data_IF_149587242237
#
_entry.id   IF_149587242237
#
_cell.length_a   1.000
_cell.length_b   1.000
_cell.length_c   1.000
_cell.angle_alpha   90.00
_cell.angle_beta   90.00
_cell.angle_gamma   90.00
#
_symmetry.space_group_name_H-M   'P 1'
#
loop_
_entity.id
_entity.type
_entity.pdbx_description
1 polymer ?
#
# COMPACT_ATOMS: atom_id res chain seq x y z
N UNK A 1 -11.51 -13.81 -6.87
CA UNK A 1 -10.53 -12.83 -6.25
C UNK A 1 -9.15 -14.08 -6.42
N UNK A 2 -8.11 -13.09 -6.63
CA UNK A 2 -6.39 -13.92 -7.66
C UNK A 2 -6.04 -14.72 -5.95
N UNK A 3 -6.22 -14.24 -5.03
CA UNK A 3 -5.99 -14.88 -3.99
C UNK A 3 -6.58 -16.34 -3.56
N UNK A 4 -7.70 -16.53 -4.13
CA UNK A 4 -8.64 -18.05 -3.56
C UNK A 4 -8.42 -18.68 -4.75
N UNK A 5 -7.99 -17.92 -5.72
CA UNK A 5 -7.88 -18.96 -7.82
C UNK A 5 -6.69 -19.77 -7.36
N UNK A 6 -5.41 -18.82 -6.97
CA UNK A 6 -3.89 -19.58 -6.23
C UNK A 6 -3.64 -20.52 -5.59
N UNK A 7 -4.69 -20.38 -4.53
CA UNK A 7 -5.07 -21.18 -2.92
C UNK A 7 -5.69 -22.49 -3.84
N UNK A 8 -6.52 -22.36 -4.54
CA UNK A 8 -6.93 -23.59 -5.17
C UNK A 8 -6.81 -24.13 -5.98
N UNK A 9 -5.84 -24.05 -7.09
CA UNK A 9 -5.06 -24.42 -7.72
C UNK A 9 -3.51 -24.79 -6.92
N UNK A 10 -3.26 -24.22 -5.87
CA UNK A 10 -2.41 -25.39 -5.05
C UNK A 10 -2.84 -26.35 -4.45
N UNK A 11 -3.76 -26.27 -3.88
CA UNK A 11 -4.71 -27.42 -3.27
C UNK A 11 -4.77 -28.33 -4.45
N UNK A 12 -5.63 -28.35 -5.61
CA UNK A 12 -5.70 -29.37 -7.15
C UNK A 12 -3.74 -29.67 -7.05
N UNK A 13 -2.89 -29.02 -7.42
CA UNK A 13 -1.66 -29.49 -7.64
C UNK A 13 -0.95 -30.42 -6.67
N UNK A 14 -1.47 -29.73 -5.21
CA UNK A 14 -0.90 -30.47 -3.99
C UNK A 14 -0.99 -31.84 -4.36
N UNK A 15 -2.43 -32.19 -4.40
CA UNK A 15 -3.31 -33.64 -4.10
C UNK A 15 -2.62 -34.90 -5.55
N UNK A 16 -2.16 -33.94 -6.72
CA UNK A 16 -1.74 -34.71 -7.77
C UNK A 16 -0.37 -34.96 -7.36
N UNK A 17 0.54 -33.63 -6.78
CA UNK A 17 2.17 -34.32 -6.32
C UNK A 17 1.77 -35.37 -5.27
N UNK A 18 1.03 -35.34 -4.09
CA UNK A 18 0.63 -36.70 -3.28
C UNK A 18 0.39 -38.15 -3.69
N UNK A 19 -0.46 -38.01 -4.70
CA UNK A 19 -0.45 -38.89 -5.55
C UNK A 19 0.52 -39.63 -6.68
N UNK A 20 1.89 -38.98 -6.56
CA UNK A 20 2.88 -39.22 -7.20
C UNK A 20 3.77 -39.17 -6.36
N UNK A 21 3.91 -39.22 -5.07
CA UNK A 21 4.92 -39.24 -4.18
C UNK A 21 4.90 -41.05 -3.88
N UNK A 22 4.03 -41.41 -3.69
CA UNK A 22 3.60 -43.54 -3.95
C UNK A 22 4.67 -43.86 -5.01
N UNK A 23 4.97 -42.89 -5.98
CA UNK A 23 5.83 -43.30 -7.70
C UNK A 23 7.04 -43.43 -7.31
N UNK A 24 7.55 -41.80 -7.28
CA UNK A 24 8.61 -41.33 -7.55
C UNK A 24 8.89 -40.44 -6.28
N UNK A 25 10.44 -40.53 -5.97
CA UNK A 25 11.44 -39.74 -5.15
C UNK A 25 11.38 -38.26 -4.79
N UNK A 26 11.24 -37.98 -6.15
CA UNK A 26 11.43 -36.60 -5.91
C UNK A 26 10.31 -35.66 -6.04
N UNK A 27 10.10 -35.12 -4.69
CA UNK A 27 9.11 -34.86 -3.57
C UNK A 27 8.57 -33.01 -3.82
N UNK A 28 10.09 -32.46 -3.64
CA UNK A 28 10.30 -31.10 -3.98
C UNK A 28 11.37 -30.85 -4.72
N UNK A 29 10.91 -29.85 -5.75
CA UNK A 29 12.23 -28.96 -6.49
C UNK A 29 12.85 -28.00 -5.87
N UNK A 30 14.36 -28.17 -6.36
CA UNK A 30 15.14 -26.57 -5.59
C UNK A 30 15.27 -25.57 -6.62
N UNK A 31 15.26 -24.14 -6.90
CA UNK A 31 15.99 -23.60 -7.20
C UNK A 31 17.71 -23.01 -7.45
N UNK A 32 18.08 -23.54 -8.01
CA UNK A 32 19.39 -22.59 -8.49
C UNK A 32 20.12 -21.65 -7.54
N UNK A 33 18.52 -20.77 -7.61
CA UNK A 33 19.75 -19.33 -7.32
C UNK A 33 18.30 -18.20 -6.57
N UNK A 34 17.64 -18.85 -5.31
CA UNK A 34 16.59 -18.27 -4.60
C UNK A 34 17.13 -16.92 -4.21
N UNK A 35 15.93 -15.90 -4.23
CA UNK A 35 16.30 -14.67 -3.57
C UNK A 35 15.51 -14.45 -2.02
N UNK A 36 16.09 -13.55 -1.46
CA UNK A 36 15.65 -13.84 -0.16
C UNK A 36 15.72 -11.57 -0.57
N UNK A 37 14.49 -11.63 0.10
CA UNK A 37 13.68 -10.22 0.33
C UNK A 37 13.10 -9.32 1.45
N UNK A 38 14.04 -8.41 2.40
CA UNK A 38 12.91 -8.17 3.55
C UNK A 38 12.26 -7.18 3.03
N UNK A 39 10.87 -7.37 3.86
CA UNK A 39 9.82 -6.55 3.55
C UNK A 39 9.63 -6.03 5.28
N UNK A 40 9.20 -4.89 4.88
CA UNK A 40 8.42 -4.32 6.77
C UNK A 40 6.73 -4.01 6.35
N UNK A 41 5.44 -4.96 6.75
CA UNK A 41 4.37 -5.14 6.44
C UNK A 41 3.89 -4.02 7.83
N UNK A 42 2.88 -3.26 7.25
CA UNK A 42 2.03 -2.06 8.33
C UNK A 42 1.12 -2.93 8.12
N UNK A 43 0.38 -3.29 7.11
CA UNK A 43 -1.37 -3.32 7.10
C UNK A 43 -1.78 -4.89 6.68
N UNK A 44 -2.66 -5.35 7.38
CA UNK A 44 -2.83 -6.55 6.74
C UNK A 44 -3.55 -6.66 5.19
N UNK A 45 -4.08 -5.61 4.49
CA UNK A 45 -3.49 -5.85 3.34
C UNK A 45 -2.52 -5.91 2.78
N UNK A 46 -1.62 -5.17 2.86
CA UNK A 46 -0.65 -5.35 2.40
C UNK A 46 0.32 -7.13 2.36
N UNK A 47 -0.29 -7.44 3.47
CA UNK A 47 0.34 -9.20 3.94
C UNK A 47 -0.37 -9.92 2.87
N UNK A 48 -1.55 -9.72 2.28
CA UNK A 48 -2.11 -10.79 1.57
C UNK A 48 -1.81 -10.47 -0.17
N UNK A 49 -1.21 -9.12 -0.23
CA UNK A 49 -0.06 -9.03 -1.62
C UNK A 49 0.77 -9.84 -1.35
N UNK A 50 1.62 -9.98 -0.36
CA UNK A 50 3.09 -11.05 -0.62
C UNK A 50 2.67 -12.26 -0.46
N UNK A 51 1.41 -12.33 0.20
CA UNK A 51 0.75 -14.20 0.29
C UNK A 51 0.46 -14.35 -1.33
N UNK A 52 -0.07 -13.39 -2.50
CA UNK A 52 -0.09 -13.78 -3.31
C UNK A 52 1.30 -13.71 -4.19
N UNK A 53 2.67 -13.44 -3.55
CA UNK A 53 3.36 -13.20 -4.87
C UNK A 53 4.23 -14.70 -3.71
N UNK A 54 4.23 -15.00 -3.09
CA UNK A 54 4.40 -16.40 -2.17
C UNK A 54 3.81 -17.78 -2.72
N UNK A 55 2.51 -17.21 -2.95
CA UNK A 55 1.52 -18.39 -3.81
C UNK A 55 1.73 -18.86 -5.07
N UNK A 56 2.12 -17.78 -5.95
CA UNK A 56 2.31 -17.50 -7.20
C UNK A 56 3.33 -18.65 -7.60
N UNK A 57 4.76 -18.26 -6.76
CA UNK A 57 6.13 -18.71 -6.48
C UNK A 57 5.75 -20.01 -6.44
N UNK A 58 5.27 -20.37 -5.24
CA UNK A 58 4.84 -21.97 -4.64
C UNK A 58 4.46 -23.01 -6.26
N UNK A 59 3.08 -21.89 -6.42
CA UNK A 59 2.53 -22.48 -8.05
C UNK A 59 3.56 -23.12 -9.04
N UNK A 60 4.52 -22.06 -9.09
CA UNK A 60 5.51 -22.57 -10.13
C UNK A 60 6.34 -23.70 -9.59
N UNK A 61 7.05 -23.88 -8.64
CA UNK A 61 7.59 -24.87 -8.14
C UNK A 61 6.96 -26.17 -7.76
N UNK A 62 5.78 -26.84 -7.92
CA UNK A 62 5.03 -27.76 -7.97
C UNK A 62 4.63 -27.59 -9.07
N UNK A 63 4.16 -26.83 -10.27
CA UNK A 63 4.32 -27.32 -11.76
C UNK A 63 5.86 -27.88 -11.96
N UNK A 64 6.47 -27.43 -11.43
CA UNK A 64 8.25 -28.21 -11.98
C UNK A 64 8.31 -29.31 -11.60
N UNK A 65 8.20 -29.57 -10.06
CA UNK A 65 8.07 -31.11 -9.59
C UNK A 65 7.30 -31.98 -10.04
N UNK A 66 5.82 -31.73 -11.21
CA UNK A 66 4.93 -32.46 -11.43
C UNK A 66 5.39 -32.26 -13.27
N UNK A 67 6.13 -31.52 -13.64
CA UNK A 67 6.71 -31.19 -14.92
C UNK A 67 7.97 -32.52 -14.75
N UNK A 68 8.86 -32.48 -14.12
CA UNK A 68 10.01 -33.37 -13.37
C UNK A 68 9.49 -34.89 -13.32
N UNK A 69 8.47 -35.34 -12.49
CA UNK A 69 8.19 -36.77 -12.36
C UNK A 69 7.31 -37.08 -13.39
N UNK A 70 7.33 -36.30 -14.83
CA UNK A 70 6.63 -36.73 -16.00
C UNK A 70 5.07 -36.42 -15.74
N UNK A 71 4.36 -36.00 -15.08
CA UNK A 71 2.90 -35.67 -15.12
C UNK A 71 2.21 -34.88 -15.67
N UNK A 72 3.05 -34.31 -15.84
CA UNK A 72 2.73 -33.03 -17.27
C UNK A 72 3.23 -32.45 -18.37
N UNK A 73 2.92 -32.75 -19.33
CA UNK A 73 3.91 -32.51 -20.65
C UNK A 73 4.30 -31.07 -20.19
N UNK A 74 5.43 -30.86 -21.65
CA UNK A 74 6.19 -29.38 -21.44
C UNK A 74 4.41 -28.31 -21.73
N UNK A 75 4.18 -28.60 -22.83
CA UNK A 75 3.03 -27.66 -23.81
C UNK A 75 1.85 -27.25 -22.61
N UNK A 76 2.13 -28.43 -21.85
CA UNK A 76 0.58 -28.08 -20.35
C UNK A 76 1.23 -27.66 -19.40
N UNK A 77 2.53 -27.38 -19.45
CA UNK A 77 3.53 -26.64 -18.24
C UNK A 77 3.86 -25.29 -18.68
N UNK A 78 3.98 -24.73 -19.85
CA UNK A 78 3.77 -23.83 -20.46
C UNK A 78 2.60 -22.93 -20.40
N UNK A 79 1.72 -23.57 -21.17
CA UNK A 79 -0.09 -22.66 -20.54
C UNK A 79 -0.28 -22.70 -19.23
N UNK A 80 -0.20 -23.56 -18.47
CA UNK A 80 -0.13 -23.14 -17.14
C UNK A 80 0.99 -21.89 -16.88
N UNK A 81 1.60 -22.11 -16.65
CA UNK A 81 2.75 -20.77 -16.65
C UNK A 81 2.32 -19.52 -17.28
N UNK A 82 2.11 -19.50 -18.46
CA UNK A 82 1.34 -18.49 -19.44
C UNK A 82 0.06 -17.72 -18.87
N UNK A 83 -0.71 -18.56 -18.19
CA UNK A 83 -2.22 -18.53 -17.67
C UNK A 83 -1.62 -17.69 -15.90
N UNK A 84 -0.92 -18.38 -14.88
CA UNK A 84 -0.69 -17.74 -14.02
C UNK A 84 0.04 -16.14 -13.94
N UNK A 85 1.36 -16.46 -15.30
CA UNK A 85 1.73 -15.29 -15.60
C UNK A 85 0.57 -13.22 -16.15
N UNK A 86 -0.79 -13.75 -16.77
CA UNK A 86 -1.37 -13.13 -17.24
C UNK A 86 -2.69 -12.72 -16.19
N UNK A 87 -2.64 -13.66 -15.43
CA UNK A 87 -3.36 -13.29 -13.57
C UNK A 87 -2.31 -12.77 -13.05
N UNK A 88 -1.27 -12.81 -12.77
CA UNK A 88 -0.40 -11.74 -12.04
C UNK A 88 -0.52 -9.95 -12.89
N UNK A 89 0.05 -10.08 -14.17
CA UNK A 89 -0.43 -9.39 -14.92
C UNK A 89 -1.32 -7.82 -14.92
N UNK A 90 -2.73 -8.58 -14.99
CA UNK A 90 -4.11 -8.03 -15.03
C UNK A 90 -4.43 -7.74 -13.13
N UNK A 91 -3.52 -8.28 -12.22
CA UNK A 91 -3.25 -7.85 -10.97
C UNK A 91 -2.94 -6.74 -10.42
N UNK A 92 -1.41 -6.68 -11.36
CA UNK A 92 -0.54 -5.49 -11.03
C UNK A 92 -1.41 -4.16 -11.87
N UNK A 93 -1.89 -4.17 -13.03
CA UNK A 93 -2.91 -3.63 -13.95
C UNK A 93 -3.87 -2.79 -13.27
N UNK A 94 -4.91 -3.83 -12.46
CA UNK A 94 -5.49 -3.37 -11.73
C UNK A 94 -5.47 -2.40 -10.96
N UNK A 95 -4.44 -2.91 -9.83
CA UNK A 95 -3.91 -2.07 -8.71
C UNK A 95 -3.04 -0.75 -8.98
N UNK A 96 -2.36 -0.45 -9.76
CA UNK A 96 -2.09 0.57 -10.79
C UNK A 96 -3.05 1.50 -11.29
N UNK A 97 -4.05 1.11 -11.92
CA UNK A 97 -5.76 1.57 -12.17
C UNK A 97 -6.42 2.52 -11.27
N UNK A 98 -6.43 1.86 -9.74
CA UNK A 98 -7.22 2.01 -9.23
C UNK A 98 -5.88 2.90 -8.40
N UNK A 99 -4.95 2.72 -7.91
CA UNK A 99 -4.08 3.57 -7.30
C UNK A 99 -4.24 5.18 -7.89
N UNK A 100 -4.34 4.90 -9.60
CA UNK A 100 -4.48 6.49 -10.30
C UNK A 100 -5.44 7.23 -9.93
N UNK A 101 -6.71 6.24 -10.16
CA UNK A 101 -8.06 7.00 -9.85
C UNK A 101 -7.92 7.49 -8.84
N UNK A 102 -8.12 6.66 -7.62
CA UNK A 102 -7.88 7.23 -6.15
C UNK A 102 -7.00 8.66 -6.10
N UNK A 103 -5.67 8.82 -7.11
CA UNK A 103 -4.74 9.92 -6.69
C UNK A 103 -5.86 10.88 -7.65
N UNK A 104 -6.33 10.68 -8.60
CA UNK A 104 -7.24 11.72 -9.46
C UNK A 104 -8.36 12.37 -8.66
N UNK A 105 -9.19 11.50 -8.03
CA UNK A 105 -10.30 11.62 -6.99
C UNK A 105 -9.68 12.49 -5.70
N UNK A 106 -8.54 12.22 -5.26
CA UNK A 106 -8.14 12.74 -4.07
C UNK A 106 -8.04 14.79 -4.71
N UNK A 107 -7.00 14.43 -5.52
CA UNK A 107 -6.57 15.98 -6.74
C UNK A 107 -8.08 16.75 -6.76
N UNK A 108 -8.44 16.36 -7.19
CA UNK A 108 -10.14 16.68 -7.25
C UNK A 108 -10.81 17.28 -6.32
N UNK A 109 -10.78 16.82 -5.58
CA UNK A 109 -11.52 17.23 -4.01
C UNK A 109 -10.86 17.76 -3.36
N UNK A 110 -9.45 17.65 -3.36
CA UNK A 110 -8.33 18.89 -2.99
C UNK A 110 -8.66 20.07 -3.50
N UNK A 111 -8.56 20.11 -4.67
CA UNK A 111 -9.05 21.49 -5.73
C UNK A 111 -10.36 21.91 -5.56
N UNK A 112 -11.25 21.32 -5.67
CA UNK A 112 -12.90 21.79 -5.23
C UNK A 112 -12.79 22.45 -3.76
N UNK A 113 -11.81 21.91 -2.82
CA UNK A 113 -11.90 22.06 -1.58
C UNK A 113 -11.40 23.56 -1.42
N UNK A 114 -10.15 23.99 -2.39
CA UNK A 114 -9.21 25.12 -2.37
C UNK A 114 -10.22 25.88 -3.16
N UNK A 115 -11.10 25.76 -4.40
CA UNK A 115 -12.04 26.59 -4.81
C UNK A 115 -12.87 26.95 -4.15
N UNK A 116 -13.90 26.26 -2.82
CA UNK A 116 -14.45 26.53 -1.83
C UNK A 116 -14.22 27.44 -0.78
N UNK A 117 -12.89 27.65 -0.50
CA UNK A 117 -12.14 28.20 0.29
C UNK A 117 -11.75 29.73 0.04
N UNK A 118 -11.52 29.69 -1.20
CA UNK A 118 -11.00 31.27 -2.06
C UNK A 118 -12.90 31.41 -2.29
N UNK A 119 -13.55 30.94 -2.54
CA UNK A 119 -14.81 31.63 -2.78
C UNK A 119 -15.86 32.28 -1.25
N UNK A 120 -15.25 31.56 -0.11
CA UNK A 120 -15.93 31.47 1.03
C UNK A 120 -15.17 33.07 1.49
N UNK A 121 -13.98 33.57 1.15
CA UNK A 121 -13.18 34.58 1.21
C UNK A 121 -13.55 36.01 0.83
N UNK A 122 -14.24 35.68 -0.04
CA UNK A 122 -14.71 36.80 -0.81
C UNK A 122 -15.78 37.73 -0.40
N UNK A 123 -16.46 37.49 1.07
CA UNK A 123 -17.63 38.49 1.40
C UNK A 123 -16.68 39.54 2.10
N UNK A 124 -16.21 40.43 1.65
CA UNK A 124 -16.42 41.52 2.16
C UNK A 124 -17.42 42.41 2.94
N UNK A 125 -17.19 42.64 4.19
CA UNK A 125 -17.69 43.41 5.23
C UNK A 125 -17.33 45.00 4.48
N UNK A 126 -17.88 46.02 4.69
CA UNK A 126 -17.74 47.26 4.09
C UNK A 126 -17.58 48.20 5.47
N UNK A 127 -16.20 48.75 5.47
CA UNK A 127 -15.84 49.36 6.51
C UNK A 127 -16.70 51.17 6.59
N UNK A 128 -16.79 51.12 7.75
CA UNK A 128 -17.86 52.46 8.07
C UNK A 128 -16.49 53.26 9.35
N UNK A 129 -15.87 54.19 8.86
CA UNK A 129 -15.11 54.69 10.06
C UNK A 129 -15.76 55.96 10.19
N UNK A 130 -16.10 56.11 11.40
CA UNK A 130 -16.09 57.55 12.12
C UNK A 130 -15.68 57.78 13.39
N UNK A 131 -14.77 58.95 13.22
CA UNK A 131 -14.04 59.44 14.53
C UNK A 131 -14.94 60.27 15.29
N UNK A 132 -14.67 60.02 16.54
CA UNK A 132 -14.33 61.44 17.40
C UNK A 132 -14.19 61.09 19.39
N UNK A 133 -12.71 61.41 19.22
CA UNK A 133 -12.43 61.55 20.37
C UNK A 133 -12.21 63.02 21.43
N UNK A 134 -12.23 63.22 22.69
CA UNK A 134 -10.81 62.22 23.38
C UNK A 134 -11.61 62.65 24.90
N UNK A 135 -11.21 61.96 26.08
CA UNK A 135 -10.48 62.59 26.90
C UNK A 135 -10.34 61.80 28.14
N UNK A 136 -9.01 61.01 28.87
CA UNK A 136 -8.69 60.32 30.09
C UNK A 136 -9.67 60.61 31.39
N UNK A 137 -9.13 59.40 32.07
CA UNK A 137 -8.57 59.10 33.52
C UNK A 137 -7.79 58.02 33.53
N UNK A 138 -6.25 58.64 34.19
CA UNK A 138 -5.40 57.48 35.01
C UNK A 138 -5.75 57.75 36.38
N UNK A 139 -5.41 55.87 36.83
CA UNK A 139 -5.69 55.68 38.10
C UNK A 139 -4.96 53.94 38.20
N UNK A 140 -3.37 54.59 38.01
CA UNK A 140 -2.81 53.77 38.86
C UNK A 140 -2.66 52.08 39.49
N UNK A 141 -1.48 51.28 39.58
CA UNK A 141 -1.02 50.88 40.45
C UNK A 141 -0.47 49.54 39.97
N UNK A 142 0.60 48.76 39.76
CA UNK A 142 1.45 48.47 40.26
C UNK A 142 1.88 47.17 40.41
N UNK A 143 3.09 46.44 40.56
CA UNK A 143 3.56 45.29 40.53
C UNK A 143 3.30 44.13 40.16
N UNK A 144 4.43 43.48 39.23
CA UNK A 144 5.63 42.26 39.89
C UNK A 144 6.52 42.56 38.60
N UNK A 145 7.51 42.61 38.58
CA UNK A 145 8.71 42.30 37.82
C UNK A 145 8.94 41.79 38.67
N UNK A 146 9.89 40.18 38.04
CA UNK A 146 11.04 39.25 38.24
C UNK A 146 10.52 37.59 37.58
N UNK A 147 11.19 37.46 36.84
CA UNK A 147 11.31 36.53 36.51
C UNK A 147 12.02 36.43 35.06
N UNK A 148 12.84 37.56 34.47
CA UNK A 148 13.60 37.37 33.66
C UNK A 148 15.79 37.34 34.30
N UNK A 149 16.02 36.77 34.99
CA UNK A 149 16.91 36.46 35.35
C UNK A 149 17.54 35.26 36.10
N UNK A 150 17.51 34.03 34.75
CA UNK A 150 18.45 33.12 34.88
C UNK A 150 19.14 32.52 33.44
N UNK A 151 19.28 33.03 32.47
CA UNK A 151 20.04 33.47 30.95
C UNK A 151 20.56 33.82 30.99
N UNK A 152 22.13 34.70 31.63
CA UNK A 152 22.84 35.40 31.29
C UNK A 152 24.41 34.80 32.33
N UNK A 153 24.63 33.87 32.56
CA UNK A 153 25.65 33.43 33.42
C UNK A 153 26.62 32.18 33.24
N UNK A 154 26.83 31.70 31.58
CA UNK A 154 27.69 30.72 31.56
C UNK A 154 28.26 31.18 30.64
N UNK A 155 28.67 32.41 29.91
CA UNK A 155 29.82 33.14 29.05
C UNK A 155 30.64 33.70 29.49
#
# INVERSE_FOLDING_TARGET
>A
MPEKELENNIAILNRAVKEEEERSSLNEVGYTHPKEHEVRIRTPQAMRVIRIIQNFDKLHQIIDTLWLNNCFNQDEVEEFKSRLHNLIRDLAASLKRHAQASADELNQANGRAAEKELAGSTETEPTQVDQDTPVLQDASNEANDDQNEAIKRQA
#
